data_IF_253850630063
#
_entry.id   IF_253850630063
#
_cell.length_a   1.000
_cell.length_b   1.000
_cell.length_c   1.000
_cell.angle_alpha   90.00
_cell.angle_beta   90.00
_cell.angle_gamma   90.00
#
_symmetry.space_group_name_H-M   'P 1'
#
loop_
_entity.id
_entity.type
_entity.pdbx_description
1 polymer ?
#
# COMPACT_ATOMS: atom_id res chain seq x y z
N UNK A 1 3.58 -15.28 17.57
CA UNK A 1 2.58 -14.84 16.04
C UNK A 1 3.50 -13.96 15.22
N UNK A 2 3.16 -14.35 13.63
CA UNK A 2 4.07 -13.77 12.98
C UNK A 2 3.37 -12.44 12.04
N UNK A 3 3.93 -11.23 12.14
CA UNK A 3 2.77 -9.80 11.19
C UNK A 3 3.58 -10.50 9.70
N UNK A 4 2.24 -10.45 8.93
CA UNK A 4 2.72 -10.28 7.41
C UNK A 4 1.30 -9.36 7.00
N UNK A 5 2.37 -8.36 6.31
CA UNK A 5 1.87 -6.83 5.58
C UNK A 5 1.92 -6.86 4.69
N UNK A 6 1.21 -6.25 3.93
CA UNK A 6 0.84 -6.17 2.18
C UNK A 6 0.29 -4.45 2.01
N UNK A 7 1.47 -3.97 0.79
CA UNK A 7 0.89 -2.56 0.51
C UNK A 7 -0.35 -3.31 -0.72
N UNK A 8 -0.93 -2.43 -1.75
CA UNK A 8 -1.84 -2.92 -2.53
C UNK A 8 -1.45 -2.87 -3.81
N UNK A 9 -1.47 -1.27 -4.31
CA UNK A 9 -0.70 -0.92 -5.61
C UNK A 9 0.46 -1.94 -6.24
N UNK A 10 0.53 -2.66 -7.14
CA UNK A 10 1.40 -3.46 -7.71
C UNK A 10 2.09 -4.32 -6.92
N UNK A 11 0.94 -4.65 -5.72
CA UNK A 11 1.48 -5.53 -4.79
C UNK A 11 0.33 -6.60 -4.26
N UNK A 12 -0.94 -6.19 -4.17
CA UNK A 12 -2.16 -7.00 -4.66
C UNK A 12 -2.97 -7.07 -5.90
N UNK A 13 -3.26 -5.68 -6.32
CA UNK A 13 -3.76 -5.07 -7.22
C UNK A 13 -2.69 -4.38 -8.31
N UNK A 14 -2.87 -5.34 -9.40
CA UNK A 14 -2.44 -4.45 -10.64
C UNK A 14 -3.22 -2.99 -10.90
N UNK A 15 -2.78 -2.55 -9.97
CA UNK A 15 -3.15 -0.68 -10.64
C UNK A 15 -2.76 0.09 -10.51
N UNK A 16 -0.57 0.28 -10.45
CA UNK A 16 -0.26 1.19 -10.67
C UNK A 16 -0.63 2.21 -12.04
N UNK A 17 -0.78 1.29 -13.22
CA UNK A 17 -0.98 1.96 -14.02
C UNK A 17 -1.90 2.86 -14.56
N UNK A 18 -2.96 2.54 -13.59
CA UNK A 18 -4.23 4.00 -13.47
C UNK A 18 -4.28 4.58 -12.21
N UNK A 19 -3.78 4.40 -10.83
CA UNK A 19 -3.80 4.44 -9.89
C UNK A 19 -3.13 6.37 -9.89
N UNK A 20 -1.82 5.57 -10.21
CA UNK A 20 -0.97 7.18 -10.40
C UNK A 20 -1.34 8.37 -11.13
N UNK A 21 -2.09 7.67 -12.13
CA UNK A 21 -2.70 8.47 -13.75
C UNK A 21 -3.87 9.35 -12.83
N UNK A 22 -4.39 8.85 -12.07
CA UNK A 22 -5.76 9.12 -12.11
C UNK A 22 -5.45 9.99 -10.39
N UNK A 23 -4.51 9.74 -9.77
CA UNK A 23 -4.57 10.74 -8.61
C UNK A 23 -3.60 11.90 -9.60
N UNK A 24 -2.71 12.08 -10.27
CA UNK A 24 -2.22 13.09 -10.75
C UNK A 24 -3.52 13.99 -11.98
N UNK A 25 -4.02 13.43 -12.23
CA UNK A 25 -5.48 14.09 -12.71
C UNK A 25 -6.54 14.69 -11.68
N UNK A 26 -6.41 14.15 -10.40
CA UNK A 26 -7.31 14.61 -9.46
C UNK A 26 -6.61 15.94 -8.75
N UNK A 27 -5.01 15.85 -8.39
CA UNK A 27 -4.61 16.92 -8.29
C UNK A 27 -4.26 18.09 -9.10
N UNK A 28 -4.28 17.54 -10.18
CA UNK A 28 -4.17 18.60 -11.08
C UNK A 28 -5.47 19.58 -11.82
N UNK A 29 -6.54 19.00 -11.78
CA UNK A 29 -7.83 19.55 -11.51
C UNK A 29 -8.19 20.57 -10.68
N UNK A 30 -7.91 20.03 -9.64
CA UNK A 30 -8.03 20.54 -8.23
C UNK A 30 -7.30 22.22 -8.05
N UNK A 31 -5.70 21.72 -8.30
CA UNK A 31 -5.22 22.70 -7.66
C UNK A 31 -4.92 23.75 -9.31
N UNK A 32 -5.18 23.51 -10.64
CA UNK A 32 -4.99 24.01 -11.81
C UNK A 32 -3.40 23.72 -11.97
N UNK A 33 -2.90 22.63 -11.64
CA UNK A 33 -1.36 22.32 -11.42
C UNK A 33 -0.97 21.45 -12.32
N UNK A 34 0.72 21.33 -12.76
CA UNK A 34 0.67 20.11 -13.93
C UNK A 34 1.84 19.12 -12.49
N UNK A 35 1.33 18.04 -12.64
CA UNK A 35 1.81 16.94 -11.74
C UNK A 35 2.66 16.09 -12.71
N UNK A 36 4.12 15.65 -12.43
CA UNK A 36 4.23 14.76 -12.58
C UNK A 36 4.27 13.89 -11.62
N UNK A 37 3.77 12.09 -12.60
CA UNK A 37 3.51 11.16 -11.65
C UNK A 37 4.90 10.32 -11.25
N UNK A 38 5.90 11.37 -10.31
CA UNK A 38 7.50 10.47 -10.28
C UNK A 38 7.06 10.54 -8.80
N UNK A 39 6.52 9.70 -8.43
CA UNK A 39 6.23 9.87 -6.72
C UNK A 39 7.63 9.60 -5.56
N UNK A 40 8.67 9.20 -6.56
CA UNK A 40 9.82 8.98 -5.39
C UNK A 40 10.68 10.42 -5.08
N UNK A 41 10.65 11.50 -5.87
CA UNK A 41 11.00 12.99 -5.27
C UNK A 41 9.93 13.22 -3.96
N UNK A 42 9.10 13.04 -3.58
CA UNK A 42 8.08 12.99 -2.70
C UNK A 42 8.71 12.93 -0.80
N UNK A 43 8.96 13.23 -0.08
CA UNK A 43 9.51 13.02 1.24
C UNK A 43 8.56 11.44 1.53
N UNK A 44 7.17 11.82 1.78
CA UNK A 44 6.33 10.91 1.81
C UNK A 44 5.64 10.42 0.59
N UNK A 45 6.24 9.01 0.04
CA UNK A 45 5.63 8.82 -1.07
C UNK A 45 3.97 7.87 -0.92
N UNK A 46 2.64 8.75 -0.73
CA UNK A 46 1.53 8.40 -0.06
C UNK A 46 0.52 9.44 -0.52
N UNK A 47 -0.84 9.13 -0.91
CA UNK A 47 -1.34 9.74 -1.73
C UNK A 47 -1.68 11.64 -0.59
N UNK A 48 -1.87 11.28 0.36
CA UNK A 48 -1.75 12.35 1.96
C UNK A 48 -0.33 13.12 1.75
N UNK A 49 0.57 12.34 2.25
CA UNK A 49 1.91 13.02 1.91
C UNK A 49 2.49 13.62 0.99
N UNK A 50 1.95 13.04 -0.12
CA UNK A 50 2.27 13.70 -1.66
C UNK A 50 1.76 14.99 -1.75
N UNK A 51 0.69 14.94 -1.56
CA UNK A 51 -0.43 16.22 -1.22
C UNK A 51 -0.18 17.33 -0.54
N UNK A 52 0.17 16.96 0.81
CA UNK A 52 0.87 18.08 1.96
C UNK A 52 2.00 18.41 0.99
N UNK A 53 3.03 17.73 0.62
CA UNK A 53 4.05 18.56 0.12
C UNK A 53 3.71 19.91 -1.68
N UNK A 54 3.03 19.34 -1.88
CA UNK A 54 2.71 19.94 -3.65
C UNK A 54 1.55 21.14 -2.98
N UNK A 55 0.93 21.32 -1.92
CA UNK A 55 0.21 22.28 -0.65
C UNK A 55 1.26 23.01 -0.60
N UNK A 56 2.66 22.67 0.19
CA UNK A 56 3.45 23.26 0.92
C UNK A 56 4.25 24.26 -0.28
N UNK A 57 4.79 23.45 -0.83
CA UNK A 57 5.30 23.76 -2.35
C UNK A 57 4.78 24.52 -3.32
N UNK A 58 2.90 25.04 -3.42
CA UNK A 58 2.50 26.29 -4.39
C UNK A 58 1.66 26.79 -3.68
N UNK A 59 2.32 27.18 -1.71
CA UNK A 59 1.53 28.06 -1.21
C UNK A 59 0.20 28.27 -0.99
N UNK A 60 -0.17 26.89 -0.97
CA UNK A 60 -1.74 26.52 -0.54
C UNK A 60 -2.01 26.70 0.98
N UNK A 61 -1.51 26.74 1.78
CA UNK A 61 -1.11 25.99 3.03
C UNK A 61 -2.42 26.40 4.08
N UNK A 62 -2.82 27.69 3.45
CA UNK A 62 -4.45 28.20 3.96
C UNK A 62 -5.54 27.73 3.94
N UNK A 63 -5.97 26.98 2.49
CA UNK A 63 -6.52 25.85 2.39
C UNK A 63 -6.26 24.66 2.08
N UNK A 64 -5.76 23.92 3.17
CA UNK A 64 -5.02 23.18 3.18
C UNK A 64 -6.00 21.92 3.74
N UNK A 65 -7.06 21.78 4.55
CA UNK A 65 -7.79 20.84 4.46
C UNK A 65 -8.78 20.72 4.01
N UNK A 66 -9.63 22.26 3.16
CA UNK A 66 -10.10 22.22 1.74
C UNK A 66 -9.51 21.08 0.50
N UNK A 67 -8.83 21.12 0.18
CA UNK A 67 -8.17 20.70 -0.90
C UNK A 67 -7.82 19.09 -0.76
N UNK A 68 -7.26 18.64 0.83
CA UNK A 68 -7.46 17.58 0.57
C UNK A 68 -8.76 16.90 0.82
N UNK A 69 -9.86 17.53 0.89
CA UNK A 69 -11.38 16.85 1.12
C UNK A 69 -11.22 17.34 -0.62
N UNK A 70 -11.37 18.28 -1.31
CA UNK A 70 -11.38 18.31 -2.62
C UNK A 70 -10.87 17.30 -3.40
N UNK A 71 -9.68 17.28 -3.79
CA UNK A 71 -8.60 16.15 -4.18
C UNK A 71 -9.13 14.74 -4.29
N UNK A 72 -9.20 14.54 -2.75
CA UNK A 72 -10.05 13.16 -2.16
C UNK A 72 -10.87 12.68 -2.87
N UNK A 73 -12.06 13.68 -2.60
CA UNK A 73 -13.20 13.20 -3.09
C UNK A 73 -13.22 13.25 -4.76
N UNK A 74 -12.83 13.92 -5.44
CA UNK A 74 -12.96 13.99 -7.09
C UNK A 74 -11.63 12.74 -7.29
N UNK A 75 -10.68 12.29 -6.45
CA UNK A 75 -9.95 10.67 -7.08
C UNK A 75 -10.76 9.81 -7.04
N UNK A 76 -11.66 9.71 -5.63
CA UNK A 76 -12.37 8.87 -5.42
C UNK A 76 -13.57 8.45 -6.81
N UNK A 77 -14.00 9.68 -6.35
CA UNK A 77 -14.81 9.64 -8.20
C UNK A 77 -14.15 8.92 -8.99
N UNK A 78 -13.16 9.69 -9.77
CA UNK A 78 -12.04 9.24 -10.71
C UNK A 78 -12.07 7.71 -10.78
N UNK A 79 -12.07 6.96 -9.41
CA UNK A 79 -11.20 5.55 -9.39
C UNK A 79 -12.78 4.78 -9.76
N UNK A 80 -14.42 5.10 -8.92
CA UNK A 80 -15.17 4.53 -9.12
C UNK A 80 -15.36 4.79 -10.81
N UNK A 81 -15.47 5.53 -11.53
CA UNK A 81 -15.77 5.53 -13.23
C UNK A 81 -15.13 4.90 -13.29
N UNK A 82 -13.42 4.79 -12.96
CA UNK A 82 -12.59 4.08 -14.02
C UNK A 82 -12.97 2.46 -13.38
N UNK A 83 -13.21 1.95 -12.25
CA UNK A 83 -13.73 0.63 -12.09
C UNK A 83 -15.30 0.23 -12.61
N UNK A 84 -15.89 1.34 -13.13
CA UNK A 84 -17.26 1.14 -13.53
C UNK A 84 -17.35 0.85 -14.53
N UNK A 85 -16.48 0.90 -15.77
CA UNK A 85 -15.78 0.92 -17.20
C UNK A 85 -14.84 -0.25 -17.56
N UNK A 86 -13.77 -0.41 -16.39
CA UNK A 86 -12.84 -1.73 -16.51
C UNK A 86 -12.98 -2.87 -15.44
N UNK A 87 -12.33 -3.75 -16.34
CA UNK A 87 -12.05 -5.02 -15.07
C UNK A 87 -10.66 -4.82 -14.52
N UNK A 88 -10.44 -5.04 -13.25
CA UNK A 88 -9.70 -4.84 -12.12
C UNK A 88 -9.11 -6.41 -12.05
N UNK A 89 -7.40 -6.56 -12.20
CA UNK A 89 -7.03 -7.64 -11.71
C UNK A 89 -6.30 -8.17 -10.88
N UNK A 90 -6.45 -9.00 -9.96
CA UNK A 90 -5.28 -8.77 -9.02
C UNK A 90 -3.85 -9.18 -9.77
N UNK A 91 -2.44 -8.94 -8.65
CA UNK A 91 -1.55 -9.90 -8.97
C UNK A 91 -1.50 -10.91 -8.72
N UNK A 92 -1.24 -11.56 -9.85
CA UNK A 92 -1.64 -13.12 -10.40
C UNK A 92 -1.30 -14.14 -8.55
N UNK A 93 -2.72 -14.62 -7.95
CA UNK A 93 -2.14 -15.46 -6.92
C UNK A 93 -2.62 -14.45 -5.62
N UNK A 94 -2.66 -13.07 -5.81
CA UNK A 94 -2.87 -12.70 -4.83
C UNK A 94 -3.76 -13.07 -3.52
N UNK A 95 -5.08 -13.08 -4.11
CA UNK A 95 -6.62 -13.70 -3.28
C UNK A 95 -6.08 -14.90 -2.51
N UNK A 96 -5.89 -16.19 -3.32
CA UNK A 96 -5.37 -17.10 -2.98
C UNK A 96 -4.17 -17.37 -1.74
N UNK A 97 -3.36 -16.75 -1.80
CA UNK A 97 -2.13 -16.45 -0.91
C UNK A 97 -3.02 -15.79 0.41
N UNK A 98 -3.84 -15.00 0.40
CA UNK A 98 -4.32 -14.23 1.25
C UNK A 98 -5.16 -15.50 1.98
N UNK A 99 -6.00 -15.92 1.33
CA UNK A 99 -6.84 -16.89 1.83
C UNK A 99 -6.39 -17.78 2.66
N UNK A 100 -4.90 -18.49 2.22
CA UNK A 100 -4.40 -19.95 2.78
C UNK A 100 -3.25 -19.33 3.86
N UNK A 101 -3.27 -17.65 4.12
CA UNK A 101 -2.62 -16.96 5.48
C UNK A 101 -3.65 -16.96 6.34
N UNK A 102 -4.77 -16.72 6.22
CA UNK A 102 -5.67 -16.23 7.15
C UNK A 102 -5.73 -17.69 7.84
N UNK A 103 -5.87 -19.11 6.83
CA UNK A 103 -6.13 -20.58 7.81
C UNK A 103 -4.73 -20.41 8.52
N UNK A 104 -3.93 -19.53 8.97
CA UNK A 104 -3.07 -20.07 9.87
C UNK A 104 -2.66 -19.27 11.12
N UNK A 105 -2.88 -20.19 12.14
CA UNK A 105 -3.04 -19.60 13.78
C UNK A 105 -1.89 -19.26 14.01
N UNK A 106 -0.42 -19.14 13.05
CA UNK A 106 0.05 -18.66 14.06
C UNK A 106 0.72 -17.37 13.04
N UNK A 107 -0.20 -16.71 12.84
CA UNK A 107 0.30 -15.58 11.66
C UNK A 107 -1.04 -14.47 12.03
N UNK A 108 -0.87 -13.22 11.78
CA UNK A 108 -1.80 -12.32 11.63
C UNK A 108 -1.44 -11.24 9.92
N UNK A 109 -2.20 -11.08 9.69
CA UNK A 109 -2.14 -10.12 8.62
C UNK A 109 -2.74 -8.88 8.44
N UNK A 110 -2.10 -7.65 7.85
CA UNK A 110 -2.83 -6.59 7.99
C UNK A 110 -1.97 -5.78 6.43
N UNK A 111 -2.35 -5.25 6.40
CA UNK A 111 -2.42 -4.36 5.33
C UNK A 111 -2.25 -2.40 5.64
N UNK A 112 -1.31 -1.98 4.98
CA UNK A 112 -0.88 -0.87 5.30
C UNK A 112 0.20 -0.37 3.88
N UNK A 113 -0.87 0.31 3.48
CA UNK A 113 -0.88 1.24 2.01
C UNK A 113 -1.00 2.91 2.12
N UNK A 114 0.26 3.52 0.84
CA UNK A 114 -0.27 4.57 0.60
C UNK A 114 -1.26 5.40 0.07
N UNK A 115 -2.13 4.87 -0.47
CA UNK A 115 -3.26 5.28 -1.29
C UNK A 115 -3.99 5.34 0.05
N UNK A 116 -5.47 6.38 -0.37
CA UNK A 116 -6.47 7.04 0.43
C UNK A 116 -7.36 5.27 0.53
N UNK A 117 -8.12 5.24 1.81
CA UNK A 117 -8.64 4.02 2.55
C UNK A 117 -9.79 3.98 1.46
N UNK A 118 -10.09 4.84 1.12
CA UNK A 118 -11.63 4.53 0.22
C UNK A 118 -11.45 3.96 -0.96
N UNK A 119 -10.22 4.49 -1.71
CA UNK A 119 -9.96 3.60 -2.82
C UNK A 119 -9.10 2.46 -3.52
N UNK A 120 -8.45 2.65 -2.13
CA UNK A 120 -8.12 1.01 -1.58
C UNK A 120 -8.50 -0.07 -1.13
N UNK A 121 -9.69 0.31 -0.46
CA UNK A 121 -11.36 -0.77 -0.31
C UNK A 121 -11.73 -0.93 -1.86
N UNK A 122 -11.89 -0.16 -2.53
CA UNK A 122 -12.54 -0.36 -4.00
C UNK A 122 -11.86 -1.06 -4.75
N UNK A 123 -10.61 -0.65 -4.43
CA UNK A 123 -9.46 -2.12 -5.76
C UNK A 123 -9.42 -3.32 -5.33
N UNK A 124 -9.33 -3.62 -3.90
CA UNK A 124 -9.56 -4.71 -2.98
C UNK A 124 -10.84 -5.50 -2.98
N UNK A 125 -11.69 -4.84 -3.26
CA UNK A 125 -13.03 -5.55 -3.15
C UNK A 125 -12.83 -5.86 -4.91
N UNK A 126 -12.41 -5.24 -5.76
CA UNK A 126 -12.84 -5.39 -6.91
C UNK A 126 -12.00 -6.60 -7.87
N UNK A 127 -10.83 -6.83 -6.91
CA UNK A 127 -10.36 -8.66 -6.52
C UNK A 127 -10.54 -9.45 -6.08
N UNK A 128 -11.47 -9.06 -5.55
CA UNK A 128 -12.33 -9.74 -4.56
C UNK A 128 -11.78 -10.15 -2.99
N UNK A 129 -10.66 -9.52 -2.42
CA UNK A 129 -10.22 -9.53 -1.99
C UNK A 129 -10.88 -8.45 -0.76
N UNK A 130 -11.56 -9.28 0.63
CA UNK A 130 -11.87 -8.83 1.94
C UNK A 130 -10.98 -7.97 3.18
N UNK A 131 -11.16 -6.89 2.32
CA UNK A 131 -10.10 -5.71 3.17
C UNK A 131 -10.73 -5.71 5.06
N UNK A 132 -11.78 -5.99 5.20
CA UNK A 132 -12.26 -6.23 6.75
C UNK A 132 -12.22 -7.99 7.25
N UNK A 133 -11.31 -8.83 6.48
CA UNK A 133 -10.27 -9.13 6.78
C UNK A 133 -9.48 -9.56 7.38
N UNK A 134 -8.79 -8.29 7.74
CA UNK A 134 -7.38 -8.15 8.46
C UNK A 134 -7.35 -6.19 8.92
N UNK A 135 -6.25 -6.71 9.80
CA UNK A 135 -6.23 -4.80 10.18
C UNK A 135 -5.79 -4.08 8.78
N UNK A 136 -5.86 -2.78 9.22
CA UNK A 136 -5.77 -1.69 8.03
C UNK A 136 -4.95 -0.82 8.03
N UNK A 137 -4.30 -0.43 7.93
CA UNK A 137 -4.15 0.95 7.98
C UNK A 137 -3.13 1.53 6.28
N UNK A 138 -3.64 3.27 6.56
CA UNK A 138 -3.68 4.06 5.20
C UNK A 138 -3.14 5.39 5.23
N UNK A 139 -2.66 5.93 4.43
CA UNK A 139 -2.15 7.46 4.11
C UNK A 139 -3.42 8.39 5.05
N UNK A 140 -4.83 7.63 5.29
CA UNK A 140 -5.94 8.24 5.86
C UNK A 140 -5.38 8.54 7.53
N UNK A 141 -4.79 7.68 7.97
CA UNK A 141 -3.99 7.27 9.47
C UNK A 141 -2.96 8.06 9.50
N UNK A 142 -1.97 8.02 8.82
CA UNK A 142 -0.79 8.81 8.59
C UNK A 142 0.01 9.59 7.45
N UNK A 143 0.78 10.61 6.86
CA UNK A 143 1.41 10.84 6.04
C UNK A 143 2.32 9.91 5.82
N UNK A 144 3.41 9.14 6.94
CA UNK A 144 4.73 8.89 6.38
C UNK A 144 4.19 7.03 6.69
N UNK A 145 4.54 6.53 5.79
CA UNK A 145 4.25 5.01 5.38
C UNK A 145 4.91 4.11 6.56
N UNK A 146 5.90 4.73 7.46
CA UNK A 146 6.74 4.36 8.41
C UNK A 146 5.33 3.87 9.43
N UNK A 147 4.88 5.49 9.68
CA UNK A 147 3.77 4.84 10.77
C UNK A 147 2.48 4.57 10.66
N UNK A 148 2.27 4.76 9.04
CA UNK A 148 1.08 4.08 8.70
C UNK A 148 1.49 2.28 8.96
N UNK A 149 2.74 1.97 8.39
CA UNK A 149 3.12 0.28 9.27
C UNK A 149 3.16 0.03 10.56
N UNK A 150 3.77 0.93 11.63
CA UNK A 150 3.63 0.72 12.63
C UNK A 150 1.82 1.10 13.15
N UNK A 151 0.85 1.78 12.81
CA UNK A 151 -0.40 1.55 13.07
C UNK A 151 -0.86 0.28 12.89
N UNK A 152 -0.89 -0.04 11.67
CA UNK A 152 -1.51 -1.79 11.07
C UNK A 152 -0.84 -3.12 11.66
N UNK A 153 0.62 -2.62 12.53
CA UNK A 153 0.82 -3.73 13.25
C UNK A 153 0.28 -3.62 14.23
N UNK A 154 0.07 -2.23 15.16
CA UNK A 154 -0.68 -1.95 16.53
C UNK A 154 -1.93 -2.39 16.33
N UNK A 155 -2.86 -2.38 15.68
CA UNK A 155 -4.38 -2.60 14.83
C UNK A 155 -4.21 -4.43 14.98
N UNK A 156 -3.04 -5.15 14.12
CA UNK A 156 -2.78 -6.41 14.13
C UNK A 156 -2.87 -7.30 15.45
N UNK A 157 -2.16 -6.44 15.93
CA UNK A 157 -1.16 -7.66 17.28
C UNK A 157 -2.08 -7.28 18.65
N UNK A 158 -2.78 -5.91 18.53
CA UNK A 158 -3.19 -5.60 20.25
C UNK A 158 -1.89 -5.50 21.21
N UNK A 159 -1.03 -4.55 20.45
CA UNK A 159 0.71 -4.81 21.55
C UNK A 159 0.87 -5.91 21.73
N UNK A 160 1.04 -7.24 21.18
CA UNK A 160 1.93 -8.31 21.35
C UNK A 160 2.48 -8.13 20.67
N UNK A 161 4.00 -8.61 20.99
CA UNK A 161 5.34 -8.10 20.19
C UNK A 161 5.69 -9.57 19.14
N UNK A 162 5.65 -9.15 17.66
CA UNK A 162 5.34 -10.33 16.86
C UNK A 162 7.13 -11.15 16.88
N UNK A 163 6.92 -12.39 16.28
CA UNK A 163 8.22 -12.68 16.50
C UNK A 163 9.18 -12.78 15.23
N UNK A 164 8.29 -12.04 14.00
CA UNK A 164 8.91 -11.76 12.70
C UNK A 164 7.91 -10.36 12.17
N UNK A 165 8.07 -9.79 11.53
CA UNK A 165 7.56 -8.75 10.51
C UNK A 165 8.12 -8.91 9.12
N UNK A 166 6.73 -9.46 8.16
CA UNK A 166 7.09 -9.01 6.90
C UNK A 166 6.69 -8.20 6.22
N UNK A 167 6.75 -7.57 4.80
CA UNK A 167 6.04 -6.67 4.24
C UNK A 167 6.43 -6.86 3.12
N UNK A 168 5.20 -7.14 1.89
CA UNK A 168 5.36 -7.46 0.72
C UNK A 168 4.93 -5.97 0.10
N UNK A 169 5.77 -5.38 -0.70
CA UNK A 169 5.66 -4.37 -1.55
C UNK A 169 5.94 -4.20 -2.69
N UNK A 170 6.27 -2.80 -3.74
CA UNK A 170 6.52 -3.30 -5.02
C UNK A 170 7.88 -1.97 -5.04
N UNK A 171 7.09 -1.02 -4.41
CA UNK A 171 7.83 0.82 -4.19
C UNK A 171 9.53 0.50 -3.58
N UNK A 172 9.81 1.30 -4.02
CA UNK A 172 11.26 2.35 -3.55
C UNK A 172 11.03 2.59 -1.82
N UNK A 173 10.01 2.94 -1.84
CA UNK A 173 9.82 3.77 -0.47
C UNK A 173 9.20 2.72 0.55
N UNK A 174 8.59 1.15 -0.14
CA UNK A 174 8.30 0.00 0.51
C UNK A 174 9.33 -0.23 1.48
N UNK A 175 10.69 -0.55 0.31
CA UNK A 175 11.88 -0.86 0.90
C UNK A 175 12.55 0.08 1.63
N UNK A 176 12.64 1.28 1.59
CA UNK A 176 12.99 2.39 2.38
C UNK A 176 12.35 2.07 3.95
N UNK A 177 10.78 2.09 4.01
CA UNK A 177 10.48 2.07 5.40
C UNK A 177 10.36 0.84 5.67
N UNK A 178 10.55 -0.19 5.13
CA UNK A 178 11.00 -1.44 5.73
C UNK A 178 12.67 -1.69 6.41
N UNK A 179 13.94 -1.01 5.64
CA UNK A 179 14.69 -0.51 6.48
C UNK A 179 14.87 0.06 7.45
N UNK A 180 14.12 0.94 7.98
CA UNK A 180 13.82 2.36 8.88
C UNK A 180 13.72 1.26 9.66
N UNK A 181 12.09 0.36 9.71
CA UNK A 181 11.61 -0.22 10.84
C UNK A 181 12.20 -1.68 10.85
N UNK A 182 13.21 -1.78 10.36
CA UNK A 182 13.69 -3.08 10.54
C UNK A 182 12.63 -4.07 10.51
N UNK A 183 12.02 -3.87 9.28
CA UNK A 183 10.36 -5.36 8.62
C UNK A 183 11.39 -5.89 7.43
N UNK A 184 11.18 -7.19 7.32
CA UNK A 184 11.58 -7.91 6.54
C UNK A 184 10.76 -7.62 5.17
N UNK A 185 11.75 -6.77 4.04
CA UNK A 185 10.89 -6.79 2.88
C UNK A 185 10.87 -7.79 2.04
N UNK A 186 10.38 -8.02 1.33
CA UNK A 186 9.68 -8.88 -0.02
C UNK A 186 9.42 -8.17 -0.96
N UNK A 187 10.02 -7.93 -2.18
CA UNK A 187 9.88 -7.45 -3.04
C UNK A 187 8.93 -7.74 -4.03
N UNK A 188 7.57 -7.81 -4.88
CA UNK A 188 6.68 -7.90 -5.58
C UNK A 188 6.72 -7.59 -7.05
N UNK A 189 6.77 -8.54 -8.03
CA UNK A 189 7.48 -7.90 -9.26
C UNK A 189 8.58 -7.29 -9.51
N UNK A 190 9.06 -6.39 -10.51
CA UNK A 190 10.38 -6.01 -11.09
C UNK A 190 10.78 -4.25 -10.83
N UNK A 191 9.60 -3.52 -10.07
CA UNK A 191 9.86 -2.26 -10.14
C UNK A 191 10.53 -1.48 -8.43
N UNK A 192 11.02 -2.42 -8.30
CA UNK A 192 12.05 -2.47 -7.04
C UNK A 192 13.00 -3.38 -6.88
N UNK A 193 14.70 -2.92 -6.90
CA UNK A 193 15.80 -4.00 -6.77
C UNK A 193 15.80 -4.45 -5.19
N UNK A 194 15.37 -5.64 -5.02
CA UNK A 194 15.47 -6.17 -4.02
C UNK A 194 16.17 -7.48 -3.98
N UNK A 195 17.04 -8.01 -2.95
CA UNK A 195 17.65 -9.97 -3.29
C UNK A 195 16.66 -10.67 -2.72
N UNK A 196 15.14 -10.46 -1.98
CA UNK A 196 14.33 -11.73 -2.02
C UNK A 196 13.31 -10.79 -2.64
N UNK A 197 12.76 -11.72 -3.70
CA UNK A 197 12.06 -11.14 -4.72
C UNK A 197 10.96 -12.37 -5.04
N UNK A 198 10.24 -12.05 -5.41
CA UNK A 198 8.80 -12.52 -5.99
C UNK A 198 8.60 -11.85 -7.31
N UNK A 199 7.97 -12.42 -7.96
CA UNK A 199 7.37 -12.21 -9.59
C UNK A 199 5.72 -12.01 -9.63
N UNK A 200 5.23 -13.06 -8.93
CA UNK A 200 3.92 -12.98 -8.34
C UNK A 200 3.56 -13.65 -7.18
N UNK A 201 2.25 -14.02 -6.96
CA UNK A 201 2.09 -15.08 -5.61
C UNK A 201 1.23 -16.45 -6.49
N UNK A 202 1.52 -16.73 -7.18
CA UNK A 202 0.93 -18.18 -8.01
C UNK A 202 1.84 -19.14 -7.43
N UNK A 203 2.77 -19.18 -6.79
CA UNK A 203 3.40 -20.18 -5.90
C UNK A 203 3.65 -20.00 -4.32
N UNK A 204 2.41 -20.36 -4.21
CA UNK A 204 1.65 -19.94 -2.65
C UNK A 204 2.73 -20.23 -1.62
N UNK A 205 3.23 -21.90 -1.91
CA UNK A 205 4.11 -22.65 -1.32
C UNK A 205 5.18 -22.24 -0.91
N UNK A 206 5.63 -21.68 -2.33
CA UNK A 206 6.78 -20.94 -2.11
C UNK A 206 7.16 -19.55 -1.48
N UNK A 207 5.74 -18.38 -1.86
CA UNK A 207 5.48 -17.51 -0.73
C UNK A 207 5.79 -17.88 0.71
N UNK A 208 5.20 -19.01 1.12
CA UNK A 208 4.61 -19.07 2.60
C UNK A 208 6.35 -19.62 3.04
N UNK A 209 7.12 -20.54 2.08
CA UNK A 209 8.67 -20.92 2.89
C UNK A 209 9.16 -19.66 2.96
N UNK A 210 9.44 -18.32 2.18
CA UNK A 210 9.80 -16.97 2.59
C UNK A 210 9.74 -16.57 3.90
N UNK A 211 8.25 -16.93 4.56
CA UNK A 211 7.39 -15.85 5.90
C UNK A 211 8.29 -16.84 6.91
N UNK A 212 9.20 -18.16 6.88
CA UNK A 212 9.60 -19.01 8.24
C UNK A 212 11.31 -18.83 7.29
N UNK A 213 11.76 -18.44 6.63
CA UNK A 213 13.21 -18.61 6.46
C UNK A 213 14.43 -17.55 6.81
N UNK A 214 13.64 -17.18 8.32
CA UNK A 214 14.48 -16.48 8.75
C UNK A 214 14.74 -17.25 10.37
N UNK A 215 15.71 -17.89 10.36
CA UNK A 215 16.75 -18.03 11.19
C UNK A 215 17.77 -18.78 10.74
N UNK A 216 18.72 -17.81 10.37
CA UNK A 216 20.13 -18.15 10.59
C UNK A 216 20.93 -17.03 9.69
N UNK A 217 21.70 -15.75 10.78
CA UNK A 217 22.64 -15.80 10.08
C UNK A 217 22.69 -14.71 11.35
N UNK A 218 23.49 -15.21 12.17
CA UNK A 218 24.40 -14.35 13.35
C UNK A 218 25.56 -13.54 12.72
#
# INVERSE_FOLDING_TARGET
MHLIMFDIDGTLVDSNHFDDRLFAEAIGEVLDIHINGNWEQFIHATDSGILDQIIEENDFSASSDQIHDEVKQHFIQLTENHLAQNTLSEIPGAAQLIQSLQARDDLKLAIATGGWEETARMKLHAVGINPDSFAFASCSDAPARTEIMEIAEQRALNHISPLSRVYFGDGSWDKKACEELNYRFIAVGERVEHRVRIDDFKDTEGVISLLTSVRDKK
#
